data_IF_898366537165
#
_entry.id   IF_898366537165
#
_cell.length_a   1.000
_cell.length_b   1.000
_cell.length_c   1.000
_cell.angle_alpha   90.00
_cell.angle_beta   90.00
_cell.angle_gamma   90.00
#
_symmetry.space_group_name_H-M   'P 1'
#
loop_
_entity.id
_entity.type
_entity.pdbx_description
1 polymer ?
#
# COMPACT_ATOMS: atom_id res chain seq x y z
N UNK A 1 0.11 0.67 -4.27
CA UNK A 1 0.17 0.28 -3.76
C UNK A 1 1.57 -1.26 -4.14
N UNK A 2 2.08 -1.37 -3.37
CA UNK A 2 3.52 -2.83 -3.61
C UNK A 2 3.43 -3.45 -2.53
N UNK A 3 3.14 -4.96 -3.01
CA UNK A 3 3.13 -6.00 -2.33
C UNK A 3 5.18 -6.71 -1.89
N UNK A 4 4.38 -7.83 -0.86
CA UNK A 4 5.87 -8.58 -0.09
C UNK A 4 6.38 -8.97 -1.45
N UNK A 5 5.43 -9.22 -2.07
CA UNK A 5 6.19 -10.25 -3.71
C UNK A 5 7.45 -9.20 -4.43
N UNK A 6 7.30 -7.79 -4.05
CA UNK A 6 8.68 -7.15 -4.54
C UNK A 6 8.42 -7.25 -6.67
N UNK A 7 7.35 -7.24 -7.02
CA UNK A 7 7.08 -7.14 -8.50
C UNK A 7 6.77 -6.40 -9.05
N UNK A 8 5.87 -5.26 -8.57
CA UNK A 8 5.54 -4.15 -9.06
C UNK A 8 4.56 -3.31 -8.08
N UNK A 9 3.83 -2.11 -8.92
CA UNK A 9 2.96 -1.41 -8.69
C UNK A 9 1.86 -1.64 -9.12
N UNK A 10 0.57 -1.32 -8.09
CA UNK A 10 -0.67 -1.36 -8.08
C UNK A 10 -1.20 -0.05 -8.13
N UNK A 11 -1.89 0.31 -9.51
CA UNK A 11 -2.54 2.10 -9.32
C UNK A 11 -4.19 1.52 -9.14
N UNK A 12 -4.84 1.98 -8.18
CA UNK A 12 -6.02 2.32 -8.48
C UNK A 12 -7.14 3.61 -8.32
N UNK A 13 -7.44 4.13 -9.38
CA UNK A 13 -8.15 5.38 -9.34
C UNK A 13 -9.81 4.79 -8.79
N UNK A 14 -10.02 5.37 -8.07
CA UNK A 14 -11.72 5.60 -7.43
C UNK A 14 -12.30 6.32 -6.79
N UNK A 15 -13.73 5.98 -7.11
CA UNK A 15 -14.68 7.23 -6.24
C UNK A 15 -15.35 6.83 -5.38
N UNK A 16 -15.39 7.37 -4.22
CA UNK A 16 -15.52 6.72 -3.18
C UNK A 16 -15.88 8.30 -1.99
N UNK A 17 -16.87 7.63 -1.05
CA UNK A 17 -17.53 8.85 0.13
C UNK A 17 -16.90 8.55 1.34
N UNK A 18 -15.52 7.80 1.20
CA UNK A 18 -14.54 7.04 2.29
C UNK A 18 -15.90 6.59 3.28
N UNK A 19 -16.76 5.99 2.87
CA UNK A 19 -17.58 4.80 3.76
C UNK A 19 -17.96 3.20 3.06
N UNK A 20 -19.15 3.85 2.41
CA UNK A 20 -19.65 2.37 1.87
C UNK A 20 -19.48 2.47 0.77
N UNK A 21 -19.84 3.81 -0.15
CA UNK A 21 -19.49 3.13 -1.57
C UNK A 21 -18.28 4.01 -2.02
N UNK A 22 -17.84 2.66 -3.32
CA UNK A 22 -16.46 2.90 -3.73
C UNK A 22 -16.61 2.31 -5.51
N UNK A 23 -16.75 2.87 -6.03
CA UNK A 23 -16.66 2.81 -7.62
C UNK A 23 -15.35 2.92 -8.32
N UNK A 24 -14.69 1.69 -8.75
CA UNK A 24 -13.57 1.78 -9.15
C UNK A 24 -13.69 1.88 -10.51
N UNK A 25 -12.55 3.41 -11.47
CA UNK A 25 -12.38 3.77 -12.18
C UNK A 25 -11.29 3.50 -13.47
N UNK A 26 -10.09 2.90 -12.96
CA UNK A 26 -8.82 2.64 -13.38
C UNK A 26 -8.20 2.12 -12.62
N UNK A 27 -7.66 0.33 -13.04
CA UNK A 27 -6.95 -0.18 -12.17
C UNK A 27 -5.61 -0.41 -13.43
N UNK A 28 -4.19 0.09 -12.87
CA UNK A 28 -2.96 -0.50 -13.46
C UNK A 28 -2.04 -0.88 -13.23
N UNK A 29 -1.48 -2.21 -13.09
CA UNK A 29 -0.30 -2.58 -12.63
C UNK A 29 1.23 -1.94 -13.42
N UNK A 30 2.29 -1.89 -12.79
CA UNK A 30 3.56 -1.09 -13.61
C UNK A 30 4.63 -2.05 -12.59
N UNK A 31 4.94 -3.26 -13.51
CA UNK A 31 5.87 -4.09 -13.16
C UNK A 31 7.66 -3.13 -12.90
N UNK A 32 8.25 -3.69 -11.72
CA UNK A 32 9.50 -3.13 -11.26
C UNK A 32 10.27 -3.87 -12.55
N UNK A 33 11.80 -3.19 -12.82
CA UNK A 33 12.15 -3.74 -13.59
C UNK A 33 13.45 -4.54 -12.28
N UNK A 34 14.30 -4.83 -12.95
CA UNK A 34 15.15 -6.17 -12.20
C UNK A 34 16.06 -5.29 -11.07
N UNK A 35 16.66 -4.07 -11.70
CA UNK A 35 17.22 -3.33 -10.37
C UNK A 35 16.65 -2.95 -9.22
N UNK A 36 15.08 -2.29 -9.39
CA UNK A 36 14.59 -2.07 -8.02
C UNK A 36 14.23 -3.11 -7.65
N UNK A 37 13.61 -4.36 -7.91
CA UNK A 37 13.39 -5.27 -7.31
C UNK A 37 15.00 -5.77 -6.56
N UNK A 38 16.23 -5.83 -6.94
CA UNK A 38 17.13 -6.01 -6.82
C UNK A 38 17.26 -5.29 -5.18
N UNK A 39 17.15 -4.49 -5.65
CA UNK A 39 17.58 -3.28 -4.39
C UNK A 39 16.48 -2.93 -3.49
N UNK A 40 15.58 -3.37 -3.69
CA UNK A 40 14.59 -3.61 -2.64
C UNK A 40 14.83 -5.18 -1.69
N UNK A 41 15.17 -5.74 -2.43
CA UNK A 41 15.48 -7.30 -2.04
C UNK A 41 16.62 -6.99 -0.77
N UNK A 42 18.02 -6.16 -1.68
CA UNK A 42 18.92 -6.29 -0.72
C UNK A 42 18.66 -5.24 0.53
N UNK A 43 17.73 -4.37 0.63
CA UNK A 43 17.37 -3.81 1.96
C UNK A 43 16.71 -4.96 2.93
N UNK A 44 15.60 -5.43 2.05
CA UNK A 44 15.00 -6.06 3.34
C UNK A 44 16.20 -7.23 3.82
N UNK A 45 17.32 -8.08 3.14
CA UNK A 45 18.02 -8.63 3.19
C UNK A 45 19.07 -8.02 5.06
N UNK A 46 19.33 -7.23 4.08
CA UNK A 46 20.23 -6.47 5.08
C UNK A 46 19.53 -5.89 6.23
N UNK A 47 18.50 -5.67 6.33
CA UNK A 47 17.60 -5.30 8.13
C UNK A 47 16.92 -6.90 8.62
N UNK A 48 16.76 -7.69 7.96
CA UNK A 48 16.91 -9.27 8.48
C UNK A 48 18.26 -9.37 9.04
N UNK A 49 19.39 -9.43 8.45
CA UNK A 49 20.72 -10.18 8.81
C UNK A 49 20.97 -9.08 10.17
N UNK A 50 21.16 -7.09 10.36
CA UNK A 50 21.16 -6.77 11.07
C UNK A 50 20.67 -6.25 12.35
N UNK A 51 19.51 -6.86 12.52
CA UNK A 51 18.15 -6.78 13.61
C UNK A 51 17.78 -5.48 14.27
N UNK A 52 18.60 -4.21 13.18
CA UNK A 52 18.82 -3.04 13.45
C UNK A 52 18.38 -2.02 11.99
N UNK A 53 17.68 -1.19 11.89
CA UNK A 53 17.14 -0.48 10.43
C UNK A 53 17.89 1.24 11.28
N UNK A 54 18.56 1.14 10.13
CA UNK A 54 19.82 2.47 9.81
C UNK A 54 19.03 2.96 8.20
N UNK A 55 18.75 4.39 8.37
CA UNK A 55 18.94 5.02 7.31
C UNK A 55 20.01 5.68 6.57
N UNK A 56 20.57 4.85 6.18
CA UNK A 56 22.13 5.37 5.69
C UNK A 56 21.90 6.36 3.87
N UNK A 57 23.18 6.38 3.64
CA UNK A 57 23.05 6.67 1.85
C UNK A 57 22.61 5.44 1.62
N UNK A 58 23.02 4.66 1.34
CA UNK A 58 22.09 3.28 0.94
C UNK A 58 20.78 3.07 0.71
N UNK A 59 20.24 3.57 1.94
CA UNK A 59 18.78 3.31 1.93
C UNK A 59 18.34 4.74 1.41
N UNK A 60 18.84 5.81 1.59
CA UNK A 60 18.00 7.44 0.76
C UNK A 60 18.50 6.93 -0.34
N UNK A 61 19.59 6.72 -1.13
CA UNK A 61 19.41 5.98 -2.71
C UNK A 61 18.47 5.33 -3.26
N UNK A 62 18.22 4.63 -2.66
CA UNK A 62 17.38 3.24 -3.37
C UNK A 62 16.02 3.86 -2.57
N UNK A 63 15.44 4.30 -1.98
CA UNK A 63 14.29 5.21 -1.51
C UNK A 63 14.23 6.36 -2.64
N UNK A 64 15.03 6.82 -3.11
CA UNK A 64 14.71 8.23 -4.14
C UNK A 64 14.59 7.18 -5.61
N UNK A 65 15.53 5.80 -5.70
CA UNK A 65 14.75 4.88 -7.15
C UNK A 65 13.83 4.35 -7.18
N UNK A 66 13.45 4.04 -6.02
CA UNK A 66 11.77 3.71 -6.04
C UNK A 66 10.87 5.10 -5.71
N UNK A 67 11.36 5.80 -5.61
CA UNK A 67 10.11 7.25 -5.82
C UNK A 67 10.09 8.15 -7.16
N UNK A 68 11.31 7.70 -7.83
CA UNK A 68 11.38 8.40 -8.88
C UNK A 68 10.51 7.23 -9.76
N UNK A 69 10.65 6.02 -9.53
CA UNK A 69 9.87 5.21 -10.42
C UNK A 69 8.27 4.98 -9.94
N UNK A 70 7.54 5.27 -8.69
CA UNK A 70 6.55 6.08 -8.54
C UNK A 70 6.04 7.07 -8.78
N UNK A 71 6.52 7.63 -9.04
CA UNK A 71 6.24 9.40 -9.77
C UNK A 71 6.31 8.94 -11.11
N UNK A 72 7.52 8.71 -11.82
CA UNK A 72 7.31 8.63 -13.19
C UNK A 72 5.62 7.72 -13.76
N UNK A 73 5.34 6.63 -13.15
CA UNK A 73 4.38 5.45 -13.23
C UNK A 73 2.87 6.73 -12.88
N UNK A 74 3.04 7.40 -11.49
CA UNK A 74 1.45 8.26 -11.55
C UNK A 74 1.60 9.39 -12.58
N UNK A 75 2.30 9.89 -13.33
CA UNK A 75 2.81 10.65 -14.45
C UNK A 75 2.16 10.11 -15.82
N UNK A 76 2.21 9.17 -15.89
CA UNK A 76 2.13 8.20 -17.08
C UNK A 76 0.27 7.61 -16.83
N UNK A 77 -0.17 7.21 -15.28
CA UNK A 77 -1.24 6.37 -14.97
C UNK A 77 -2.29 7.64 -15.47
N UNK A 78 -1.60 9.04 -14.79
CA UNK A 78 -2.42 10.38 -15.02
C UNK A 78 -2.79 10.57 -16.50
N UNK A 79 -1.76 11.07 -17.04
CA UNK A 79 -1.87 11.05 -18.98
C UNK A 79 -2.78 10.46 -19.21
N UNK A 80 -2.71 9.31 -19.11
CA UNK A 80 -4.61 8.60 -19.56
C UNK A 80 -5.36 8.48 -19.03
N UNK A 81 -5.90 9.77 -18.36
CA UNK A 81 -7.15 9.89 -18.02
C UNK A 81 -7.85 10.94 -18.84
N UNK A 82 -8.52 10.67 -18.65
CA UNK A 82 -10.16 11.82 -19.41
C UNK A 82 -9.95 12.81 -18.72
N UNK A 83 -10.17 13.79 -19.05
CA UNK A 83 -10.05 15.22 -18.72
C UNK A 83 -11.09 15.67 -17.09
N UNK A 84 -12.08 14.76 -17.22
CA UNK A 84 -12.93 14.46 -16.30
C UNK A 84 -12.85 13.53 -15.06
N UNK A 85 -11.60 12.82 -15.64
CA UNK A 85 -10.78 11.84 -14.25
C UNK A 85 -9.65 12.82 -13.88
N UNK A 86 -9.17 13.21 -14.11
CA UNK A 86 -7.77 14.19 -13.54
C UNK A 86 -8.12 14.95 -12.59
N UNK A 87 -9.27 15.19 -12.33
CA UNK A 87 -9.43 15.89 -10.52
C UNK A 87 -9.36 14.57 -9.81
N UNK A 88 -8.13 14.61 -9.28
CA UNK A 88 -7.79 13.93 -7.96
C UNK A 88 -7.71 14.24 -6.79
N UNK A 89 -8.20 14.50 -5.67
CA UNK A 89 -8.67 14.54 -4.40
C UNK A 89 -7.14 14.60 -3.50
N UNK A 90 -6.77 13.20 -3.51
CA UNK A 90 -6.27 12.79 -2.93
C UNK A 90 -5.36 11.21 -3.12
N UNK A 91 -4.17 10.68 -2.67
CA UNK A 91 -3.44 10.05 -2.84
C UNK A 91 -2.81 8.81 -1.95
N UNK A 92 -3.83 8.07 -1.79
CA UNK A 92 -3.51 7.19 -0.97
C UNK A 92 -1.70 6.53 -1.33
N UNK A 93 -0.96 6.26 0.05
CA UNK A 93 0.47 5.78 -0.81
C UNK A 93 0.86 4.63 0.43
N UNK A 94 1.12 3.62 0.33
CA UNK A 94 1.58 2.94 0.84
C UNK A 94 3.11 2.71 1.10
N UNK A 95 3.63 2.84 0.11
CA UNK A 95 5.12 2.18 -0.31
C UNK A 95 5.05 0.98 -0.56
N UNK A 96 6.29 0.69 -0.18
CA UNK A 96 6.93 -0.97 -0.23
C UNK A 96 7.51 -1.01 1.19
N UNK A 97 6.83 -2.17 2.37
CA UNK A 97 7.07 -2.77 3.20
C UNK A 97 8.39 -3.34 3.34
N UNK A 98 8.88 -3.04 4.30
CA UNK A 98 10.94 -3.44 4.10
C UNK A 98 10.87 -4.01 5.99
N UNK A 99 10.24 -3.66 6.51
CA UNK A 99 10.03 -4.38 7.63
C UNK A 99 9.24 -4.45 8.32
N UNK A 100 8.27 -5.09 8.90
CA UNK A 100 6.86 -5.45 10.16
C UNK A 100 7.16 -6.08 10.65
N UNK A 101 7.28 -5.60 12.28
CA UNK A 101 7.26 -6.53 13.48
C UNK A 101 6.73 -5.70 14.58
N UNK A 102 5.23 -6.20 14.51
CA UNK A 102 4.47 -5.25 15.27
C UNK A 102 4.73 -5.41 17.08
N UNK A 103 5.33 -6.51 17.41
CA UNK A 103 5.52 -6.92 18.49
C UNK A 103 6.49 -5.56 18.93
N UNK A 104 7.12 -5.30 18.31
CA UNK A 104 8.17 -4.26 18.70
C UNK A 104 7.84 -2.62 18.39
N UNK A 105 6.95 -3.42 17.69
CA UNK A 105 6.22 -1.18 17.59
C UNK A 105 6.82 -0.77 16.22
N UNK A 106 7.49 -1.45 15.06
CA UNK A 106 8.01 -1.22 13.71
C UNK A 106 7.39 -1.22 12.92
N UNK A 107 6.99 -1.10 11.42
CA UNK A 107 6.38 -1.42 10.64
C UNK A 107 7.56 0.08 9.80
N UNK A 108 8.08 -0.43 8.98
CA UNK A 108 8.51 0.66 7.78
C UNK A 108 8.55 -0.07 6.54
N UNK A 109 8.26 1.64 5.58
CA UNK A 109 7.60 1.59 4.31
C UNK A 109 8.37 2.43 3.54
N UNK A 110 9.17 1.93 2.52
CA UNK A 110 10.15 2.33 1.30
C UNK A 110 9.34 3.62 0.55
N UNK A 111 10.15 5.17 0.76
CA UNK A 111 8.80 5.88 -0.44
C UNK A 111 8.68 6.87 0.85
N UNK A 112 9.26 7.82 0.69
CA UNK A 112 8.80 9.20 1.59
C UNK A 112 7.47 9.84 0.90
N UNK A 113 6.41 10.05 1.77
CA UNK A 113 5.39 10.68 1.86
C UNK A 113 5.29 11.90 1.13
N UNK A 114 6.29 12.61 1.90
CA UNK A 114 6.54 14.05 2.00
C UNK A 114 6.84 14.40 0.38
N UNK A 115 7.98 13.91 0.24
CA UNK A 115 8.63 13.93 -1.11
C UNK A 115 7.73 13.73 -2.20
N UNK A 116 7.13 12.73 -2.58
CA UNK A 116 5.80 12.39 -3.26
C UNK A 116 5.08 13.49 -3.27
N UNK A 117 4.45 13.98 -2.24
CA UNK A 117 3.17 14.75 -2.21
C UNK A 117 3.50 16.07 -2.54
N UNK A 118 4.69 16.89 -2.80
CA UNK A 118 5.61 17.93 -3.18
C UNK A 118 5.55 17.71 -4.56
N UNK A 119 5.97 16.78 -4.92
CA UNK A 119 6.45 16.18 -6.46
C UNK A 119 5.07 15.86 -7.39
N UNK A 120 4.15 15.40 -6.92
CA UNK A 120 2.70 15.05 -7.61
C UNK A 120 1.91 16.32 -7.16
N UNK A 121 2.28 17.24 -6.70
CA UNK A 121 1.30 18.28 -6.01
C UNK A 121 -0.34 17.99 -5.81
N UNK A 122 -0.44 16.56 -5.33
CA UNK A 122 -1.46 16.20 -4.78
C UNK A 122 -1.42 15.97 -3.08
N UNK A 123 -2.43 16.13 -2.09
CA UNK A 123 -2.34 15.43 -1.31
C UNK A 123 -1.89 14.07 -0.97
N UNK A 124 -1.39 13.33 0.17
CA UNK A 124 -1.07 12.06 0.08
C UNK A 124 -1.08 11.94 1.72
N UNK A 125 -1.86 10.52 1.50
CA UNK A 125 -2.11 9.71 2.97
C UNK A 125 -1.34 8.84 3.15
N UNK A 126 -0.47 8.54 4.16
CA UNK A 126 0.15 7.24 4.28
C UNK A 126 0.15 6.84 5.57
N UNK A 127 1.53 5.72 5.70
CA UNK A 127 1.67 5.70 7.25
C UNK A 127 0.53 4.60 7.80
N UNK A 128 -0.37 3.92 7.24
CA UNK A 128 -1.66 3.40 7.45
C UNK A 128 -1.00 2.23 8.90
N UNK A 129 -0.01 1.34 8.90
CA UNK A 129 0.49 0.55 9.47
C UNK A 129 0.91 0.94 10.86
N UNK A 130 1.64 1.62 10.64
CA UNK A 130 1.84 2.53 12.11
C UNK A 130 1.04 3.52 12.84
N UNK A 131 -0.05 3.71 12.45
CA UNK A 131 -1.14 4.52 13.33
C UNK A 131 -1.68 3.29 13.85
N UNK A 132 -2.10 2.22 13.24
CA UNK A 132 -2.58 1.13 13.65
C UNK A 132 -1.60 0.70 14.72
N UNK A 133 -0.69 0.37 14.66
CA UNK A 133 0.17 -0.65 15.62
C UNK A 133 0.62 0.87 16.95
N UNK A 134 0.20 1.76 16.75
CA UNK A 134 0.46 3.22 17.78
C UNK A 134 -0.78 2.52 18.16
N UNK A 135 -2.28 2.59 17.73
CA UNK A 135 -3.56 2.02 18.81
C UNK A 135 -3.85 0.48 18.88
N UNK A 136 -2.00 -0.19 19.25
CA UNK A 136 -2.45 -1.67 19.79
C UNK A 136 -2.61 -2.52 18.61
N UNK A 137 -2.93 -2.39 17.77
CA UNK A 137 -3.15 -2.88 16.39
C UNK A 137 -2.13 -3.70 15.86
N UNK A 138 -2.50 -4.44 15.43
CA UNK A 138 -1.37 -5.23 14.00
C UNK A 138 -0.49 -4.70 12.99
N UNK A 139 -0.99 -3.74 12.75
CA UNK A 139 -0.90 -2.83 11.18
C UNK A 139 -0.98 -3.75 9.98
N UNK A 140 -1.54 -4.98 10.31
CA UNK A 140 -2.14 -6.30 9.02
C UNK A 140 -2.49 -7.26 9.74
N UNK A 141 -3.59 -7.87 8.91
CA UNK A 141 -4.23 -6.94 7.46
C UNK A 141 -4.75 -5.14 7.55
N UNK A 142 -5.11 -4.90 6.65
CA UNK A 142 -5.87 -3.79 6.99
C UNK A 142 -6.08 -3.39 5.58
N UNK A 143 -6.51 -4.43 4.95
CA UNK A 143 -7.72 -4.51 3.87
C UNK A 143 -9.10 -4.75 4.19
N UNK A 144 -9.47 -5.83 5.74
CA UNK A 144 -10.70 -6.12 5.80
C UNK A 144 -11.59 -5.00 6.12
N UNK A 145 -11.29 -3.80 6.47
CA UNK A 145 -12.53 -2.81 6.79
C UNK A 145 -12.67 -2.56 5.24
N UNK A 146 -12.24 -2.15 4.30
CA UNK A 146 -12.50 -2.41 2.77
C UNK A 146 -13.20 -3.15 2.81
N UNK A 147 -12.93 -4.52 2.30
CA UNK A 147 -13.83 -5.80 2.27
C UNK A 147 -15.24 -5.85 2.99
N UNK A 148 -15.27 -5.31 4.47
CA UNK A 148 -16.96 -4.87 5.17
C UNK A 148 -17.48 -3.72 4.41
N UNK A 149 -16.82 -2.77 4.05
CA UNK A 149 -17.41 -1.80 3.20
C UNK A 149 -17.92 -2.16 1.74
N UNK A 150 -16.99 -2.88 0.59
CA UNK A 150 -18.12 -3.29 -0.16
C UNK A 150 -18.95 -4.23 -0.35
N UNK A 151 -19.01 -5.41 0.61
CA UNK A 151 -19.84 -6.66 0.47
C UNK A 151 -20.97 -6.44 1.54
N UNK A 152 -20.73 -4.91 2.59
CA UNK A 152 -21.72 -4.34 3.49
C UNK A 152 -23.27 -4.87 2.84
N UNK A 153 -23.63 -4.99 1.66
CA UNK A 153 -24.93 -4.68 1.19
C UNK A 153 -25.44 -6.43 0.74
N UNK A 154 -24.90 -7.36 1.16
CA UNK A 154 -24.68 -8.88 0.86
C UNK A 154 -24.89 -9.38 1.82
N UNK A 155 -26.24 -9.95 1.84
CA UNK A 155 -26.62 -10.64 3.20
C UNK A 155 -26.16 -12.33 3.50
N UNK A 156 -25.05 -12.49 2.80
CA UNK A 156 -24.38 -13.35 2.73
C UNK A 156 -23.30 -13.41 3.85
N UNK A 157 -22.55 -14.76 4.10
CA UNK A 157 -21.46 -14.94 4.51
C UNK A 157 -20.58 -15.37 3.62
N UNK A 158 -19.24 -14.23 3.67
CA UNK A 158 -18.14 -14.15 2.69
C UNK A 158 -16.52 -14.56 2.96
N UNK A 159 -16.28 -15.37 2.64
CA UNK A 159 -14.73 -15.78 3.11
C UNK A 159 -13.86 -14.80 1.67
N UNK A 160 -12.89 -13.52 1.85
CA UNK A 160 -11.87 -13.40 1.37
C UNK A 160 -10.47 -13.57 1.18
N UNK A 161 -9.97 -14.08 0.63
CA UNK A 161 -8.64 -15.32 0.91
C UNK A 161 -7.94 -14.19 -0.25
N UNK A 162 -6.85 -13.59 0.49
CA UNK A 162 -5.40 -13.41 -0.31
C UNK A 162 -4.53 -14.25 -0.10
N UNK A 163 -3.50 -14.25 -1.56
CA UNK A 163 -2.71 -15.87 -1.67
C UNK A 163 -1.86 -15.32 -2.29
N UNK A 164 -0.07 -14.70 -1.60
CA UNK A 164 0.50 -14.33 -1.64
C UNK A 164 1.95 -14.77 -0.92
N UNK A 165 2.85 -14.03 -0.70
CA UNK A 165 4.07 -14.14 0.13
C UNK A 165 3.93 -14.81 1.28
N UNK A 166 2.54 -14.02 2.05
CA UNK A 166 1.61 -14.26 3.43
C UNK A 166 0.47 -13.98 2.37
N UNK A 167 0.04 -15.47 3.27
CA UNK A 167 -1.58 -15.35 3.16
C UNK A 167 -2.49 -14.96 4.31
N UNK A 168 -3.38 -14.32 4.08
CA UNK A 168 -4.50 -14.08 4.99
C UNK A 168 -6.09 -13.92 4.49
N UNK A 169 -7.04 -14.31 5.30
CA UNK A 169 -8.39 -13.99 4.61
C UNK A 169 -9.16 -12.86 5.87
N UNK A 170 -10.04 -12.88 5.03
CA UNK A 170 -11.43 -12.05 5.99
C UNK A 170 -12.48 -12.83 5.87
N UNK A 171 -13.08 -12.90 6.86
CA UNK A 171 -14.66 -13.59 6.92
C UNK A 171 -15.55 -12.69 7.52
N UNK A 172 -16.55 -12.35 6.71
CA UNK A 172 -17.55 -11.63 6.76
C UNK A 172 -18.84 -12.69 7.04
N UNK A 173 -19.56 -12.41 8.24
CA UNK A 173 -20.56 -12.71 8.77
C UNK A 173 -21.85 -11.76 8.83
N UNK A 174 -22.71 -12.51 7.75
CA UNK A 174 -24.03 -11.57 7.86
C UNK A 174 -23.35 -10.15 7.71
N UNK A 175 -24.13 -9.17 7.64
CA UNK A 175 -23.86 -7.48 8.10
C UNK A 175 -22.83 -6.81 9.03
N UNK A 176 -22.25 -7.37 9.75
CA UNK A 176 -21.79 -7.09 10.96
C UNK A 176 -20.85 -7.45 11.27
N UNK A 177 -20.17 -8.72 11.56
CA UNK A 177 -19.16 -9.53 11.90
C UNK A 177 -18.04 -9.44 10.82
N UNK A 178 -16.67 -9.18 11.58
CA UNK A 178 -15.70 -9.10 10.70
C UNK A 178 -14.51 -10.11 11.23
N UNK A 179 -13.80 -10.98 10.73
CA UNK A 179 -12.82 -11.72 11.22
C UNK A 179 -11.85 -11.76 10.69
N UNK A 180 -10.25 -11.61 10.53
CA UNK A 180 -9.41 -11.15 9.93
C UNK A 180 -7.74 -11.96 10.49
N UNK A 181 -6.79 -12.57 9.69
CA UNK A 181 -5.75 -12.63 10.37
C UNK A 181 -5.07 -12.69 9.23
#
# INVERSE_FOLDING_TARGET
>A
MSGTSIDGLDFSLIKTDGMKNVKIIKNKYYKFNKKIRDEISDLINIFCLEKKFFRNEKYYKIEQNFLNFVVKNISIFLSELSDGEKKIDLVGFHGNTIIHNPKKNISIQLGDPKILAKTINIPVVANFRNRDIKNLGEGAPLVPIFHKAIFSKTAKNIIVINIGGISNFTFLIGKTELIAS
#
